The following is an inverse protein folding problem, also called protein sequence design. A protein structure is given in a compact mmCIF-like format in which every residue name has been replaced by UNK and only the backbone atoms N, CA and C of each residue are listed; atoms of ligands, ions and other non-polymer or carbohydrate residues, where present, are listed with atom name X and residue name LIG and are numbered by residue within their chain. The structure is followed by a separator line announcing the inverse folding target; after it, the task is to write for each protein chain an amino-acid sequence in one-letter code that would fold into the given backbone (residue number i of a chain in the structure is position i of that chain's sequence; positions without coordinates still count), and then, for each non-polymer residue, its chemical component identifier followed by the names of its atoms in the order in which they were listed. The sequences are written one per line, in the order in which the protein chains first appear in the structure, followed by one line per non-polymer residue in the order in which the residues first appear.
data_IF_516751716136
#
_entry.id   IF_516751716136
#
_cell.length_a   1.000
_cell.length_b   1.000
_cell.length_c   1.000
_cell.angle_alpha   90.00
_cell.angle_beta   90.00
_cell.angle_gamma   90.00
#
_symmetry.space_group_name_H-M   'P 1'
#
loop_
_entity.id
_entity.type
_entity.pdbx_description
1 polymer ?
#
# COMPACT_ATOMS: atom_id res chain seq x y z
N UNK A 1 25.43 -20.53 -16.46
CA UNK A 1 24.42 -19.52 -15.77
C UNK A 1 24.92 -20.27 -14.29
N UNK A 2 25.12 -18.86 -13.72
CA UNK A 2 25.95 -19.59 -12.26
C UNK A 2 24.51 -20.06 -11.31
N UNK A 3 24.85 -20.74 -10.14
CA UNK A 3 23.97 -21.36 -9.52
C UNK A 3 23.26 -20.66 -8.31
N UNK A 4 21.72 -21.05 -8.14
CA UNK A 4 21.40 -19.95 -7.11
C UNK A 4 21.83 -20.49 -5.85
N UNK A 5 22.23 -18.95 -5.30
CA UNK A 5 23.21 -19.20 -4.04
C UNK A 5 21.84 -20.12 -2.89
N UNK A 6 22.78 -20.76 -2.18
CA UNK A 6 21.85 -21.75 -1.05
C UNK A 6 21.40 -20.86 0.06
N UNK A 7 20.31 -21.34 0.56
CA UNK A 7 20.16 -20.38 1.71
C UNK A 7 20.67 -21.22 2.98
N UNK A 8 21.51 -19.83 3.71
CA UNK A 8 22.17 -19.92 5.15
C UNK A 8 21.47 -19.71 6.15
N UNK A 9 21.50 -20.21 7.48
CA UNK A 9 20.70 -19.75 8.67
C UNK A 9 21.57 -18.29 8.76
N UNK A 10 20.39 -16.79 9.45
CA UNK A 10 21.10 -15.92 10.24
C UNK A 10 21.16 -16.20 11.46
N UNK A 11 21.36 -17.26 12.05
CA UNK A 11 21.52 -17.14 13.23
C UNK A 11 22.01 -18.62 13.86
N UNK A 12 22.76 -18.79 14.93
CA UNK A 12 23.12 -20.68 15.17
C UNK A 12 22.32 -20.92 15.61
N UNK A 13 20.78 -21.42 15.09
CA UNK A 13 20.06 -22.15 16.15
C UNK A 13 19.63 -23.41 15.26
N UNK A 14 19.12 -24.65 15.93
CA UNK A 14 18.75 -25.65 15.24
C UNK A 14 17.56 -25.75 13.93
N UNK A 15 16.69 -24.57 14.37
CA UNK A 15 15.41 -24.13 13.56
C UNK A 15 15.85 -23.39 12.43
N UNK A 16 16.69 -22.58 12.88
CA UNK A 16 17.34 -21.85 11.91
C UNK A 16 17.64 -22.51 10.57
N UNK A 17 18.98 -23.27 11.16
CA UNK A 17 19.60 -24.70 10.36
C UNK A 17 18.35 -25.29 9.27
N UNK A 18 17.27 -25.87 10.43
CA UNK A 18 16.44 -26.61 9.88
C UNK A 18 15.76 -26.16 8.77
N UNK A 19 15.53 -24.54 8.65
CA UNK A 19 14.38 -23.82 7.96
C UNK A 19 15.15 -23.41 7.10
N UNK A 20 16.95 -23.97 6.65
CA UNK A 20 17.26 -23.35 5.43
C UNK A 20 17.38 -24.39 5.16
N UNK A 21 17.73 -25.58 5.34
CA UNK A 21 17.40 -26.58 4.93
C UNK A 21 16.04 -27.02 3.78
N UNK A 22 15.58 -26.75 4.72
CA UNK A 22 13.69 -27.15 4.07
C UNK A 22 13.69 -26.34 2.77
N UNK A 23 14.19 -25.07 2.96
CA UNK A 23 14.46 -23.78 1.92
C UNK A 23 15.08 -24.36 0.27
N UNK A 24 16.16 -24.91 0.78
CA UNK A 24 17.10 -25.75 -0.25
C UNK A 24 16.38 -26.46 -0.71
N UNK A 25 16.27 -27.69 -0.31
CA UNK A 25 15.38 -28.83 -0.42
C UNK A 25 14.31 -28.43 -1.13
N UNK A 26 13.15 -27.79 -1.10
CA UNK A 26 12.08 -26.91 -1.43
C UNK A 26 12.34 -26.39 -3.18
N UNK A 27 13.25 -25.37 -3.50
CA UNK A 27 14.40 -24.89 -4.05
C UNK A 27 14.93 -25.91 -5.52
N UNK A 28 15.70 -26.56 -5.01
CA UNK A 28 15.99 -28.27 -5.59
C UNK A 28 14.89 -28.91 -6.41
N UNK A 29 13.64 -29.11 -5.68
CA UNK A 29 12.73 -29.71 -5.99
C UNK A 29 12.10 -29.07 -7.09
N UNK A 30 11.51 -28.02 -6.79
CA UNK A 30 10.80 -26.86 -7.43
C UNK A 30 11.81 -26.73 -8.89
N UNK A 31 12.90 -26.79 -8.85
CA UNK A 31 14.07 -26.98 -10.16
C UNK A 31 13.63 -28.16 -11.23
N UNK A 32 13.93 -29.37 -10.53
CA UNK A 32 13.42 -30.50 -11.34
C UNK A 32 11.91 -30.01 -12.10
N UNK A 33 10.93 -30.26 -11.37
CA UNK A 33 9.30 -30.19 -11.23
C UNK A 33 9.72 -28.94 -12.73
N UNK A 34 9.82 -27.65 -12.55
CA UNK A 34 9.81 -26.84 -13.52
C UNK A 34 10.69 -27.10 -14.50
N UNK A 35 11.99 -27.64 -14.70
CA UNK A 35 12.47 -27.54 -16.03
C UNK A 35 12.01 -28.90 -16.98
N UNK A 36 11.20 -29.48 -16.07
CA UNK A 36 10.84 -30.93 -16.97
C UNK A 36 9.03 -30.24 -17.51
N UNK A 37 8.61 -28.99 -17.51
CA UNK A 37 7.57 -28.14 -17.48
C UNK A 37 7.19 -28.03 -19.21
N UNK A 38 6.09 -28.10 -19.87
CA UNK A 38 5.56 -27.91 -21.01
C UNK A 38 6.22 -26.73 -21.28
N UNK A 39 6.15 -25.76 -20.60
CA UNK A 39 5.84 -24.38 -20.47
C UNK A 39 7.42 -23.97 -20.48
N UNK A 40 8.14 -24.47 -19.70
CA UNK A 40 9.45 -24.46 -19.92
C UNK A 40 10.64 -25.21 -21.22
N UNK A 41 9.82 -26.10 -21.68
CA UNK A 41 10.28 -26.90 -22.85
C UNK A 41 9.99 -25.84 -24.40
N UNK A 42 8.84 -25.42 -24.35
CA UNK A 42 8.40 -24.17 -24.77
C UNK A 42 8.94 -23.02 -24.99
N UNK A 43 9.49 -22.35 -24.28
CA UNK A 43 10.63 -21.38 -23.80
C UNK A 43 12.09 -22.05 -24.34
N UNK A 44 12.71 -22.81 -24.30
CA UNK A 44 13.83 -23.20 -24.96
C UNK A 44 13.73 -23.25 -26.05
N UNK A 45 12.64 -23.83 -26.96
CA UNK A 45 12.50 -24.03 -28.42
C UNK A 45 12.48 -22.51 -29.05
N UNK A 46 11.76 -21.86 -28.49
CA UNK A 46 11.78 -20.27 -28.44
C UNK A 46 13.01 -19.38 -28.47
N UNK A 47 13.97 -19.95 -27.57
CA UNK A 47 15.47 -19.59 -27.25
C UNK A 47 15.57 -18.64 -26.21
N UNK A 48 14.44 -18.59 -24.95
CA UNK A 48 14.47 -17.96 -24.18
C UNK A 48 14.49 -18.67 -23.19
N UNK A 49 15.04 -17.76 -22.33
CA UNK A 49 15.55 -18.43 -20.66
C UNK A 49 14.82 -19.14 -20.18
N UNK A 50 14.90 -20.55 -19.75
CA UNK A 50 13.82 -21.22 -18.95
C UNK A 50 13.53 -20.91 -17.26
N UNK A 51 12.29 -20.44 -17.21
CA UNK A 51 12.15 -20.07 -15.53
C UNK A 51 11.73 -21.23 -15.14
N UNK A 52 12.77 -21.64 -14.46
CA UNK A 52 12.77 -23.16 -13.69
C UNK A 52 13.26 -23.14 -12.58
N UNK A 53 13.17 -21.67 -11.53
CA UNK A 53 13.58 -21.75 -10.23
C UNK A 53 12.61 -20.52 -9.45
N UNK A 54 12.52 -20.78 -8.25
CA UNK A 54 11.58 -19.84 -7.13
C UNK A 54 12.19 -19.25 -6.43
N UNK A 55 12.89 -17.98 -6.68
CA UNK A 55 13.34 -16.95 -5.86
C UNK A 55 12.48 -16.69 -4.43
N UNK A 56 13.14 -17.27 -3.23
CA UNK A 56 11.79 -17.61 -1.68
C UNK A 56 12.74 -15.63 -1.18
N UNK A 57 11.82 -14.91 -0.57
CA UNK A 57 12.24 -13.93 0.65
C UNK A 57 11.16 -13.52 1.27
N UNK A 58 11.43 -12.43 2.37
CA UNK A 58 10.72 -12.22 2.85
C UNK A 58 9.49 -13.31 3.90
N UNK A 59 10.43 -14.37 4.20
CA UNK A 59 9.86 -15.15 5.44
C UNK A 59 8.94 -14.56 6.16
N UNK A 60 7.71 -15.18 6.48
CA UNK A 60 7.45 -15.10 7.74
C UNK A 60 6.81 -16.12 8.50
N UNK A 61 7.04 -16.53 10.19
CA UNK A 61 6.67 -17.58 10.67
C UNK A 61 5.31 -17.59 10.76
N UNK A 62 4.12 -16.83 10.17
CA UNK A 62 3.03 -16.92 10.96
C UNK A 62 2.10 -15.40 10.18
N UNK A 63 0.83 -15.33 10.19
CA UNK A 63 0.42 -14.65 10.16
C UNK A 63 0.49 -13.76 11.64
N UNK A 64 0.89 -12.87 11.94
CA UNK A 64 0.96 -11.51 13.42
C UNK A 64 -0.53 -11.76 14.11
N UNK A 65 -0.30 -11.86 15.39
CA UNK A 65 -2.03 -12.13 16.29
C UNK A 65 -2.01 -10.72 16.52
N UNK A 66 -3.15 -9.82 16.23
CA UNK A 66 -3.68 -8.50 15.90
C UNK A 66 -4.84 -8.25 16.40
N UNK A 67 -5.26 -7.29 16.82
CA UNK A 67 -6.45 -7.32 17.41
C UNK A 67 -7.61 -6.12 16.44
N UNK A 68 -8.59 -7.53 15.99
CA UNK A 68 -9.32 -6.42 14.81
C UNK A 68 -9.84 -4.99 14.90
N UNK A 69 -9.24 -4.13 13.77
CA UNK A 69 -9.46 -2.73 14.05
C UNK A 69 -10.67 -2.33 14.40
N UNK A 70 -12.24 -3.27 14.37
CA UNK A 70 -13.49 -2.38 14.74
C UNK A 70 -13.55 -2.72 16.33
N UNK A 71 -12.84 -3.68 16.46
CA UNK A 71 -12.71 -4.04 18.07
C UNK A 71 -12.03 -2.87 19.01
N UNK A 72 -10.74 -2.16 18.11
CA UNK A 72 -10.11 -1.47 18.88
C UNK A 72 -10.41 0.04 18.85
N UNK A 73 -11.52 0.32 17.71
CA UNK A 73 -12.04 1.93 17.70
C UNK A 73 -13.74 1.81 17.95
N UNK A 74 -14.21 0.97 18.11
CA UNK A 74 -15.81 0.33 18.39
C UNK A 74 -16.63 1.19 16.94
N UNK A 75 -15.56 1.03 15.91
CA UNK A 75 -16.47 1.63 14.39
C UNK A 75 -16.25 0.78 13.27
N UNK A 76 -16.86 0.52 12.52
CA UNK A 76 -17.28 0.01 11.04
C UNK A 76 -15.93 0.22 10.12
N UNK A 77 -14.64 -0.62 9.99
CA UNK A 77 -14.09 -0.04 8.68
C UNK A 77 -14.56 -0.62 7.90
N UNK A 78 -14.12 0.18 6.39
CA UNK A 78 -13.87 -0.11 5.12
C UNK A 78 -12.64 -0.27 4.40
N UNK A 79 -11.92 -1.27 3.30
CA UNK A 79 -11.42 -0.62 2.74
C UNK A 79 -11.65 -0.51 1.42
N UNK A 80 -10.56 0.01 0.44
CA UNK A 80 -10.39 -0.06 -1.22
C UNK A 80 -9.07 0.23 -1.38
N UNK A 81 -8.75 -0.60 -1.79
CA UNK A 81 -6.81 -1.24 -2.42
C UNK A 81 -6.65 -1.94 -3.67
N UNK A 82 -5.86 -1.37 -4.37
CA UNK A 82 -4.93 -1.94 -5.80
C UNK A 82 -4.26 -3.25 -5.28
N UNK A 83 -3.73 -3.09 -4.62
CA UNK A 83 -2.59 -3.73 -4.14
C UNK A 83 -2.40 -5.16 -3.22
N UNK A 84 -1.99 -6.30 -3.31
CA UNK A 84 -2.54 -7.24 -2.60
C UNK A 84 -1.70 -7.43 -1.13
N UNK A 85 -0.63 -6.42 -1.06
CA UNK A 85 -0.62 -6.50 0.72
C UNK A 85 -1.20 -5.78 1.32
N UNK A 86 -1.56 -4.72 1.22
CA UNK A 86 -2.36 -3.44 1.79
C UNK A 86 -3.92 -4.58 2.16
N UNK A 87 -3.96 -4.93 1.09
CA UNK A 87 -5.43 -5.73 0.61
C UNK A 87 -5.21 -7.25 2.30
N UNK A 88 -3.99 -8.12 2.22
CA UNK A 88 -3.80 -8.83 3.43
C UNK A 88 -3.81 -7.74 4.52
N UNK A 89 -2.99 -7.06 4.88
CA UNK A 89 -2.89 -5.92 6.17
C UNK A 89 -4.59 -5.85 6.79
N UNK A 90 -5.59 -5.21 5.92
CA UNK A 90 -6.62 -4.91 5.77
C UNK A 90 -7.59 -6.14 6.00
N UNK A 91 -7.64 -7.10 5.20
CA UNK A 91 -7.99 -8.52 6.09
C UNK A 91 -7.43 -9.08 7.14
N UNK A 92 -6.55 -9.16 7.34
CA UNK A 92 -5.52 -9.22 8.95
C UNK A 92 -6.77 -8.27 10.04
N UNK A 93 -6.84 -7.14 9.73
CA UNK A 93 -7.41 -6.53 10.50
C UNK A 93 -9.06 -6.26 10.87
N UNK A 94 -9.26 -7.75 9.58
CA UNK A 94 -10.92 -7.51 9.49
C UNK A 94 -11.76 -6.52 9.05
N UNK A 95 -11.17 -5.55 8.23
CA UNK A 95 -11.67 -4.48 7.56
C UNK A 95 -12.68 -4.91 6.54
N UNK A 96 -13.75 -4.58 6.41
CA UNK A 96 -14.48 -4.92 4.96
C UNK A 96 -14.38 -4.26 3.45
N UNK A 97 -14.02 -5.28 2.77
CA UNK A 97 -13.49 -5.02 1.54
C UNK A 97 -14.69 -4.65 0.40
N UNK A 98 -14.65 -3.23 -0.01
CA UNK A 98 -15.48 -2.54 -1.15
C UNK A 98 -14.16 -2.92 -2.35
N UNK A 99 -14.80 -3.50 -3.03
CA UNK A 99 -14.17 -4.16 -4.25
C UNK A 99 -14.38 -3.12 -5.43
N UNK A 100 -12.80 -2.81 -6.01
CA UNK A 100 -12.65 -1.90 -6.83
C UNK A 100 -11.73 -2.28 -8.10
N UNK A 101 -12.57 -2.36 -9.08
CA UNK A 101 -11.68 -3.15 -10.14
C UNK A 101 -11.82 -1.67 -11.66
N UNK A 102 -10.86 -1.67 -12.04
CA UNK A 102 -11.06 -0.83 -13.14
C UNK A 102 -10.21 -0.88 -14.43
N UNK A 103 -10.71 -1.17 -15.65
CA UNK A 103 -9.91 -1.14 -16.68
C UNK A 103 -9.12 -0.14 -17.52
N UNK A 104 -9.73 1.28 -16.58
CA UNK A 104 -9.62 2.16 -16.90
C UNK A 104 -8.24 3.51 -16.59
N UNK A 105 -7.54 3.81 -17.04
CA UNK A 105 -6.35 4.56 -16.58
C UNK A 105 -6.13 5.97 -16.42
N UNK A 106 -5.22 6.83 -15.75
CA UNK A 106 -5.24 7.95 -15.67
C UNK A 106 -6.16 8.45 -14.68
N UNK A 107 -7.05 9.79 -15.08
CA UNK A 107 -8.12 10.87 -14.80
C UNK A 107 -9.56 9.42 -14.52
N UNK A 108 -9.86 8.93 -15.71
CA UNK A 108 -10.90 8.52 -15.75
C UNK A 108 -11.23 6.72 -14.93
N UNK A 109 -9.67 6.37 -14.47
CA UNK A 109 -9.42 4.95 -13.17
C UNK A 109 -9.82 6.02 -11.37
N UNK A 110 -9.67 7.50 -11.39
CA UNK A 110 -9.63 8.14 -10.37
C UNK A 110 -11.38 8.71 -10.05
N UNK A 111 -11.71 8.74 -11.34
CA UNK A 111 -13.41 9.01 -10.88
C UNK A 111 -14.13 7.89 -10.87
N UNK A 112 -13.29 6.91 -11.20
CA UNK A 112 -14.54 5.71 -10.57
C UNK A 112 -14.13 5.34 -9.26
N UNK A 113 -12.82 4.91 -8.96
CA UNK A 113 -12.43 5.10 -7.99
C UNK A 113 -13.56 5.91 -6.56
N UNK A 114 -13.55 7.25 -7.16
CA UNK A 114 -14.53 8.29 -6.47
C UNK A 114 -15.84 7.93 -6.16
N UNK A 115 -16.42 7.13 -7.49
CA UNK A 115 -17.82 7.17 -7.83
C UNK A 115 -18.03 5.70 -6.83
N UNK A 116 -17.20 4.66 -6.44
CA UNK A 116 -17.05 3.66 -5.48
C UNK A 116 -17.12 4.20 -3.94
N UNK A 117 -16.30 4.76 -3.78
CA UNK A 117 -16.22 5.54 -2.50
C UNK A 117 -17.35 5.68 -2.34
N UNK A 118 -17.66 6.91 -2.62
CA UNK A 118 -19.33 7.69 -2.45
C UNK A 118 -20.71 6.77 -2.37
N UNK A 119 -20.11 5.79 -3.04
CA UNK A 119 -21.42 4.68 -2.90
C UNK A 119 -21.66 3.71 -1.67
N UNK A 120 -20.17 3.77 -1.04
CA UNK A 120 -20.13 3.01 0.14
C UNK A 120 -20.19 3.89 1.53
N UNK A 121 -19.83 5.33 1.21
CA UNK A 121 -19.59 5.83 2.52
C UNK A 121 -20.92 5.71 4.11
N UNK A 122 -21.87 5.18 3.36
CA UNK A 122 -23.58 4.91 4.32
C UNK A 122 -23.16 3.42 4.46
N UNK A 123 -22.66 2.76 4.32
CA UNK A 123 -22.16 1.37 4.95
C UNK A 123 -21.22 1.17 5.32
N UNK A 124 -20.37 2.18 6.12
CA UNK A 124 -19.16 2.22 6.78
C UNK A 124 -19.05 3.53 7.15
N UNK A 125 -18.31 3.19 8.50
CA UNK A 125 -18.16 4.40 10.13
C UNK A 125 -16.79 5.09 9.42
N UNK A 126 -15.64 4.21 8.49
CA UNK A 126 -13.94 5.02 8.40
C UNK A 126 -13.93 3.99 6.95
N UNK A 127 -13.84 4.73 5.96
CA UNK A 127 -13.27 4.02 4.65
C UNK A 127 -11.60 4.58 4.84
N UNK A 128 -11.13 3.56 4.24
CA UNK A 128 -9.81 3.20 4.39
C UNK A 128 -9.49 3.34 2.63
N UNK A 129 -8.92 4.53 1.82
CA UNK A 129 -8.95 4.06 0.31
C UNK A 129 -7.63 4.33 -0.03
N UNK A 130 -6.71 3.14 -0.33
CA UNK A 130 -5.19 3.59 -1.08
C UNK A 130 -4.78 3.41 -2.41
N UNK A 131 -4.11 4.56 -2.72
CA UNK A 131 -3.88 5.01 -4.44
C UNK A 131 -2.42 4.55 -4.42
N UNK A 132 -2.07 3.60 -5.06
CA UNK A 132 -0.34 3.25 -5.47
C UNK A 132 0.36 4.18 -6.13
N UNK A 133 -0.51 5.02 -7.19
CA UNK A 133 -0.31 5.96 -8.41
C UNK A 133 1.35 6.58 -8.26
N UNK A 134 1.41 7.72 -7.50
CA UNK A 134 2.91 8.68 -7.15
C UNK A 134 3.94 7.86 -6.81
N UNK A 135 4.15 6.47 -6.02
CA UNK A 135 4.99 6.01 -5.58
C UNK A 135 5.85 5.41 -7.08
N UNK A 136 5.19 4.75 -8.12
CA UNK A 136 5.87 3.98 -8.98
C UNK A 136 7.07 4.89 -10.02
N UNK A 137 6.17 6.47 -10.19
CA UNK A 137 7.09 7.42 -10.38
C UNK A 137 8.52 8.15 -9.88
N UNK A 138 8.18 7.95 -8.60
CA UNK A 138 8.84 8.25 -6.84
C UNK A 138 10.76 7.08 -7.30
N UNK A 139 10.28 5.89 -7.55
CA UNK A 139 11.10 4.77 -7.66
C UNK A 139 11.46 4.50 -8.72
N UNK A 140 11.20 5.13 -10.16
CA UNK A 140 11.63 5.97 -11.87
C UNK A 140 12.83 6.67 -11.86
N UNK A 141 12.53 7.44 -10.67
CA UNK A 141 12.83 8.95 -10.43
C UNK A 141 12.08 9.69 -11.47
N UNK A 142 10.88 9.95 -12.08
CA UNK A 142 10.23 10.70 -12.75
C UNK A 142 9.64 11.63 -12.05
N UNK A 143 10.53 12.94 -11.62
CA UNK A 143 9.11 14.06 -11.14
C UNK A 143 8.03 14.32 -11.65
N UNK A 144 8.46 14.61 -12.69
CA UNK A 144 7.14 15.18 -13.83
C UNK A 144 6.09 13.99 -13.93
N UNK A 145 6.10 12.97 -14.16
CA UNK A 145 5.06 11.59 -13.99
C UNK A 145 4.91 11.46 -12.53
N UNK A 146 5.12 11.57 -11.60
CA UNK A 146 4.84 11.82 -9.94
C UNK A 146 3.85 12.98 -9.97
N UNK A 147 4.24 14.36 -10.42
CA UNK A 147 3.31 15.39 -10.80
C UNK A 147 2.15 14.93 -11.47
N UNK A 148 2.26 14.67 -12.36
CA UNK A 148 1.01 14.59 -12.92
C UNK A 148 0.25 13.33 -13.21
N UNK A 149 0.40 12.60 -12.25
CA UNK A 149 -0.37 11.27 -11.51
C UNK A 149 -1.12 12.53 -10.21
N UNK A 150 -0.60 12.82 -9.78
CA UNK A 150 -1.26 13.63 -8.58
C UNK A 150 -2.43 14.28 -8.95
N UNK A 151 -1.83 15.52 -9.74
CA UNK A 151 -2.84 16.33 -10.63
C UNK A 151 -3.97 15.29 -11.18
N UNK A 152 -3.88 14.47 -11.46
CA UNK A 152 -5.18 13.05 -11.94
C UNK A 152 -6.16 12.72 -11.09
N UNK A 153 -5.02 12.44 -9.69
CA UNK A 153 -5.50 11.95 -8.70
C UNK A 153 -6.52 12.98 -7.79
N UNK A 154 -6.23 14.61 -8.00
CA UNK A 154 -6.66 15.84 -7.73
C UNK A 154 -8.36 15.60 -8.70
N UNK A 155 -8.02 16.11 -10.30
CA UNK A 155 -8.87 16.25 -11.05
C UNK A 155 -9.61 15.20 -10.75
N UNK A 156 -9.37 14.00 -10.51
CA UNK A 156 -10.47 12.51 -10.86
C UNK A 156 -11.07 11.92 -9.35
N UNK A 157 -10.43 11.99 -8.46
CA UNK A 157 -10.42 11.67 -6.91
C UNK A 157 -11.43 12.49 -6.32
N UNK A 158 -10.26 13.74 -5.51
CA UNK A 158 -10.75 14.40 -4.81
C UNK A 158 -11.62 15.15 -5.58
N UNK A 159 -11.91 15.86 -6.76
CA UNK A 159 -12.71 16.83 -6.99
C UNK A 159 -14.29 15.89 -7.78
N UNK A 160 -14.23 14.65 -7.26
CA UNK A 160 -15.40 13.72 -7.53
C UNK A 160 -15.75 12.97 -6.21
N UNK A 161 -15.20 13.05 -4.88
CA UNK A 161 -15.82 12.78 -3.63
C UNK A 161 -16.72 13.53 -3.05
N UNK A 162 -18.04 12.92 -3.01
CA UNK A 162 -18.70 14.06 -1.85
C UNK A 162 -18.78 14.00 -0.77
N UNK A 163 -18.41 15.45 -0.14
CA UNK A 163 -17.79 15.79 1.25
C UNK A 163 -18.41 15.96 2.28
N UNK A 164 -20.02 15.97 1.80
CA UNK A 164 -20.69 16.68 2.82
C UNK A 164 -21.22 15.55 4.29
N UNK A 165 -20.99 16.23 5.07
CA UNK A 165 -20.82 15.51 6.95
C UNK A 165 -19.65 14.68 6.93
N UNK A 166 -18.49 14.34 5.87
CA UNK A 166 -17.44 13.91 6.20
C UNK A 166 -15.98 14.60 6.43
N UNK A 167 -15.53 13.68 7.22
CA UNK A 167 -14.37 13.87 7.83
C UNK A 167 -13.41 13.66 6.90
N UNK A 168 -12.31 14.33 6.14
CA UNK A 168 -11.62 13.85 5.37
C UNK A 168 -10.08 13.74 6.02
N UNK A 169 -8.74 12.18 5.61
CA UNK A 169 -7.80 12.33 6.06
C UNK A 169 -6.72 12.24 4.26
N UNK A 170 -6.09 12.73 4.25
CA UNK A 170 -4.94 12.95 3.21
C UNK A 170 -3.65 12.81 3.48
N UNK A 171 -2.76 12.18 3.72
CA UNK A 171 -1.46 11.30 3.58
C UNK A 171 -0.96 10.62 2.88
N UNK A 172 -0.08 9.79 3.58
CA UNK A 172 1.03 9.16 2.46
C UNK A 172 1.27 7.95 3.48
N UNK A 173 1.64 6.23 3.24
CA UNK A 173 2.12 5.71 4.03
C UNK A 173 3.81 5.53 4.58
N UNK A 174 4.51 6.78 3.55
CA UNK A 174 5.78 6.67 3.59
C UNK A 174 6.06 8.06 2.33
N UNK A 175 7.51 8.30 2.35
CA UNK A 175 7.82 9.14 1.42
C UNK A 175 8.47 8.13 0.67
N UNK A 176 8.41 8.66 -1.11
CA UNK A 176 9.56 7.98 -2.18
C UNK A 176 9.95 9.88 -2.64
N UNK A 177 11.01 9.87 -2.36
CA UNK A 177 11.91 10.71 -3.18
C UNK A 177 12.23 10.61 -4.42
N UNK A 178 11.86 11.43 -5.41
CA UNK A 178 12.67 10.78 -7.18
C UNK A 178 13.86 10.88 -6.79
N UNK A 179 15.06 11.56 -6.05
CA UNK A 179 15.87 11.74 -6.17
C UNK A 179 16.63 10.54 -5.56
N UNK A 180 15.92 9.62 -4.56
CA UNK A 180 16.17 8.57 -4.15
C UNK A 180 16.15 7.11 -4.64
N UNK A 181 14.94 7.25 -5.04
CA UNK A 181 14.42 5.78 -6.07
C UNK A 181 14.03 4.71 -5.13
N UNK A 182 14.04 5.33 -3.65
CA UNK A 182 13.79 4.36 -2.74
C UNK A 182 13.00 5.00 -1.74
N UNK A 183 12.12 4.31 -0.91
CA UNK A 183 11.64 4.85 0.37
C UNK A 183 12.72 5.33 1.55
N UNK A 184 12.12 6.80 1.70
CA UNK A 184 13.49 7.28 2.68
C UNK A 184 12.13 7.60 4.24
N UNK A 185 12.91 8.04 5.25
CA UNK A 185 12.32 7.86 6.36
C UNK A 185 11.89 9.76 6.68
N UNK A 186 11.66 10.83 5.56
CA UNK A 186 11.23 12.00 5.44
C UNK A 186 9.83 11.68 5.78
N UNK A 187 9.48 12.73 6.81
CA UNK A 187 8.07 12.98 6.95
C UNK A 187 7.53 13.24 6.34
N UNK A 188 5.86 12.98 6.19
CA UNK A 188 5.09 12.90 5.32
C UNK A 188 3.96 13.61 5.32
N UNK A 189 3.08 14.79 4.77
CA UNK A 189 2.59 15.35 5.31
C UNK A 189 0.75 14.46 5.44
N UNK A 190 0.51 15.32 6.16
CA UNK A 190 -0.85 15.41 6.61
C UNK A 190 -1.83 16.44 7.17
N UNK A 191 -2.84 16.24 6.43
CA UNK A 191 -4.58 16.85 6.38
C UNK A 191 -5.35 16.08 6.92
N UNK A 192 -6.03 16.88 8.46
CA UNK A 192 -7.39 16.15 8.67
C UNK A 192 -7.96 17.22 8.76
N UNK A 193 -9.70 16.78 8.63
CA UNK A 193 -10.43 18.31 8.21
C UNK A 193 -12.00 17.37 7.94
N UNK A 194 -12.79 18.74 7.86
CA UNK A 194 -14.47 18.17 7.25
C UNK A 194 -14.09 19.55 5.91
N UNK A 195 -14.49 19.51 4.65
CA UNK A 195 -14.04 20.06 4.08
C UNK A 195 -15.30 21.33 4.06
N UNK A 196 -14.69 22.70 4.11
CA UNK A 196 -15.57 23.78 4.33
C UNK A 196 -15.09 24.62 2.75
N UNK A 197 -16.18 24.94 2.51
CA UNK A 197 -16.33 26.27 1.42
C UNK A 197 -15.09 27.27 1.30
N UNK A 198 -14.35 27.29 0.79
CA UNK A 198 -13.75 28.96 0.90
C UNK A 198 -12.14 28.57 1.11
N UNK A 199 -11.68 27.68 1.78
CA UNK A 199 -10.40 27.35 1.83
C UNK A 199 -9.78 26.73 0.69
N UNK A 200 -8.56 27.93 0.84
CA UNK A 200 -7.02 27.83 -0.54
C UNK A 200 -6.26 27.45 0.26
N UNK A 201 -5.98 26.23 1.30
CA UNK A 201 -4.84 25.66 1.59
C UNK A 201 -3.92 25.04 0.58
N UNK A 202 -3.12 25.17 0.18
CA UNK A 202 -2.00 24.21 -0.55
C UNK A 202 -1.65 23.39 0.08
N UNK A 203 -2.32 21.45 0.17
CA UNK A 203 -1.04 20.60 0.38
C UNK A 203 -0.04 20.07 0.15
N UNK A 204 1.03 20.32 0.42
CA UNK A 204 2.57 19.56 0.24
C UNK A 204 3.07 19.61 1.35
N UNK A 205 4.25 19.15 1.45
CA UNK A 205 5.56 19.22 2.57
C UNK A 205 6.02 20.21 3.85
N UNK A 206 5.38 21.52 3.50
CA UNK A 206 5.78 22.29 3.82
C UNK A 206 4.97 23.18 5.27
N UNK A 207 3.81 22.19 4.89
CA UNK A 207 2.63 22.47 5.92
C UNK A 207 3.19 21.21 7.14
N UNK A 208 4.26 20.57 7.28
CA UNK A 208 4.86 19.73 7.94
C UNK A 208 5.14 20.45 9.26
N UNK A 209 5.90 21.87 9.28
CA UNK A 209 6.45 22.96 9.71
C UNK A 209 5.65 23.98 10.40
N UNK A 210 4.04 24.01 10.21
CA UNK A 210 3.04 24.90 10.61
C UNK A 210 1.83 24.85 11.13
N UNK A 211 1.83 22.86 10.64
CA UNK A 211 0.24 22.49 10.88
C UNK A 211 -0.11 21.84 12.54
N UNK A 212 -1.00 22.15 13.23
CA UNK A 212 -1.29 22.42 14.10
C UNK A 212 -1.74 21.01 14.79
N UNK A 213 -1.23 19.73 14.04
CA UNK A 213 -1.05 18.76 14.59
C UNK A 213 -0.12 18.12 14.69
N UNK A 214 1.07 18.76 14.61
CA UNK A 214 2.46 18.75 14.80
C UNK A 214 3.29 17.31 13.97
N UNK A 215 4.36 17.10 14.41
CA UNK A 215 4.78 15.79 14.23
C UNK A 215 4.53 15.09 15.30
N UNK A 216 4.00 13.57 14.46
CA UNK A 216 3.86 12.50 15.14
C UNK A 216 3.78 11.30 14.37
N UNK A 217 3.58 10.31 15.09
CA UNK A 217 3.82 8.81 14.80
C UNK A 217 2.70 8.65 14.43
N UNK A 218 2.99 7.50 12.71
CA UNK A 218 1.04 6.71 11.76
C UNK A 218 0.49 5.81 12.49
N UNK A 219 1.29 5.43 13.83
CA UNK A 219 -0.07 4.50 14.66
C UNK A 219 -1.19 5.64 15.36
N UNK A 220 -0.66 6.90 15.81
CA UNK A 220 -1.59 7.41 16.62
C UNK A 220 -2.73 8.43 15.33
N UNK A 221 -2.61 8.15 13.88
CA UNK A 221 -3.36 8.78 12.96
C UNK A 221 -4.84 8.51 13.20
N UNK A 222 -5.14 7.15 13.15
CA UNK A 222 -6.58 7.25 13.48
C UNK A 222 -7.05 7.85 14.37
N UNK A 223 -6.52 7.67 15.52
CA UNK A 223 -6.86 8.32 16.69
C UNK A 223 -7.28 9.95 16.67
N UNK A 224 -5.99 10.70 15.78
CA UNK A 224 -6.35 11.89 15.64
C UNK A 224 -7.32 12.35 14.76
N UNK A 225 -7.67 11.21 13.67
CA UNK A 225 -8.98 11.57 13.01
C UNK A 225 -9.95 11.27 13.37
N UNK A 226 -10.47 10.30 14.53
CA UNK A 226 -11.41 10.48 15.43
C UNK A 226 -11.75 11.49 16.45
N UNK A 227 -10.92 11.96 16.98
CA UNK A 227 -10.74 13.09 17.63
C UNK A 227 -10.18 14.21 17.62
N UNK A 228 -10.52 14.50 16.51
CA UNK A 228 -9.59 15.77 15.70
C UNK A 228 -10.64 17.23 16.38
N UNK A 229 -11.98 16.98 16.33
CA UNK A 229 -12.86 18.02 17.36
C UNK A 229 -12.66 18.19 18.35
N UNK A 230 -11.80 17.76 19.45
CA UNK A 230 -11.58 17.70 20.48
C UNK A 230 -10.58 18.26 20.93
N UNK A 231 -9.97 18.05 19.45
CA UNK A 231 -7.90 19.06 19.79
C UNK A 231 -8.07 21.02 19.05
N UNK A 232 -9.49 21.25 19.12
CA UNK A 232 -9.54 22.60 18.42
C UNK A 232 -10.76 23.35 19.44
N UNK A 233 -9.95 23.12 20.99
CA UNK A 233 -9.82 23.72 22.03
C UNK A 233 -9.00 24.86 22.77
#
# INVERSE_FOLDING_TARGET
ASPIPKAKPLKNTKEAEFTAEIVNEFVDKAIEVLSKSNVNKKRIAEGKQAANAILLRDASLGLPDVEPIEKKFGIRFCFVTEMPVERGIAKLLKMREIKFESAKKGIERYKELAKIVNKNTRDCDFVYVHIKGPDEPGHAGDPKKKRDILKAIDDGFFSKLKLDDIRICVTCDHATPCVLKAHSSDPVPVIIGKVRNGDNLLFDENIDSNGSLGIFNGNELISKILHADEAIK
#
